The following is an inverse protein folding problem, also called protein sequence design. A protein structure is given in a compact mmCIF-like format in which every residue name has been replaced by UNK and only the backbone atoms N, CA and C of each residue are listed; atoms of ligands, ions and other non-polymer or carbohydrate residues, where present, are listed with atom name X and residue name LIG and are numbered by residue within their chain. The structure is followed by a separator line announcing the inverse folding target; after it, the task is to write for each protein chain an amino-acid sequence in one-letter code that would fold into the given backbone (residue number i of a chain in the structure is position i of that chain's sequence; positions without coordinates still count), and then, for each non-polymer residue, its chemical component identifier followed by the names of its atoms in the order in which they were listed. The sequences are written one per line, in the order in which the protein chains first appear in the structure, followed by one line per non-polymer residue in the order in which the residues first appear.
data_IF_454698873126
#
_entry.id   IF_454698873126
#
_cell.length_a   1.000
_cell.length_b   1.000
_cell.length_c   1.000
_cell.angle_alpha   90.00
_cell.angle_beta   90.00
_cell.angle_gamma   90.00
#
_symmetry.space_group_name_H-M   'P 1'
#
loop_
_entity.id
_entity.type
_entity.pdbx_description
1 polymer ?
#
# COMPACT_ATOMS: atom_id res chain seq x y z
N UNK A 1 -12.90 42.86 50.90
CA UNK A 1 -13.73 42.38 49.68
C UNK A 1 -13.16 40.96 49.71
N UNK A 2 -14.21 40.09 49.99
CA UNK A 2 -13.41 38.19 49.37
C UNK A 2 -13.61 37.87 48.19
N UNK A 3 -12.77 37.25 47.96
CA UNK A 3 -13.49 36.96 46.36
C UNK A 3 -13.14 35.21 46.01
N UNK A 4 -14.29 34.71 46.19
CA UNK A 4 -14.19 33.37 46.56
C UNK A 4 -13.86 32.70 44.84
N UNK A 5 -12.76 32.42 45.28
CA UNK A 5 -12.18 31.58 43.95
C UNK A 5 -12.71 30.64 43.11
N UNK A 6 -12.97 29.56 44.40
CA UNK A 6 -13.68 28.15 43.82
C UNK A 6 -15.02 28.92 42.86
N UNK A 7 -15.91 29.81 43.01
CA UNK A 7 -16.94 30.42 42.11
C UNK A 7 -16.60 30.72 40.61
N UNK A 8 -15.35 31.49 41.03
CA UNK A 8 -14.57 31.99 39.61
C UNK A 8 -14.15 30.58 38.84
N UNK A 9 -13.37 29.61 39.44
CA UNK A 9 -13.49 28.17 38.53
C UNK A 9 -14.38 27.43 38.18
N UNK A 10 -15.04 26.96 39.14
CA UNK A 10 -16.70 26.41 38.54
C UNK A 10 -17.27 27.34 37.30
N UNK A 11 -17.27 28.39 37.43
CA UNK A 11 -17.71 29.15 36.17
C UNK A 11 -17.04 28.94 34.68
N UNK A 12 -15.79 28.93 34.91
CA UNK A 12 -14.93 28.80 33.83
C UNK A 12 -14.88 27.23 32.83
N UNK A 13 -15.13 26.05 33.83
CA UNK A 13 -15.39 25.20 33.25
C UNK A 13 -16.62 24.48 32.57
N UNK A 14 -17.59 24.93 32.31
CA UNK A 14 -19.09 25.18 32.23
C UNK A 14 -18.62 25.31 30.48
N UNK A 15 -18.70 26.34 30.09
CA UNK A 15 -18.27 27.09 28.75
C UNK A 15 -17.27 26.76 28.04
N UNK A 16 -16.73 25.40 28.31
CA UNK A 16 -15.46 25.29 27.32
C UNK A 16 -16.30 23.70 26.77
N UNK A 17 -17.37 23.06 27.54
CA UNK A 17 -17.92 21.84 27.41
C UNK A 17 -18.71 22.30 26.12
N UNK A 18 -19.15 23.64 25.77
CA UNK A 18 -20.27 23.52 24.20
C UNK A 18 -19.47 23.39 23.25
N UNK A 19 -17.92 23.75 22.92
CA UNK A 19 -17.46 23.47 21.50
C UNK A 19 -16.99 22.47 21.03
N UNK A 20 -16.98 21.20 21.88
CA UNK A 20 -17.29 20.03 21.90
C UNK A 20 -18.12 18.80 21.06
N UNK A 21 -19.29 19.29 20.62
CA UNK A 21 -20.49 18.94 19.85
C UNK A 21 -21.37 19.75 18.38
N UNK A 22 -19.97 19.62 18.04
CA UNK A 22 -20.50 19.89 16.39
C UNK A 22 -20.06 19.28 15.32
N UNK A 23 -20.57 18.22 15.03
CA UNK A 23 -20.13 17.37 13.83
C UNK A 23 -20.08 18.38 12.81
N UNK A 24 -19.11 19.29 12.02
CA UNK A 24 -19.39 18.88 10.54
C UNK A 24 -19.85 17.93 9.92
N UNK A 25 -20.64 17.20 9.90
CA UNK A 25 -21.14 16.69 8.51
C UNK A 25 -21.50 17.33 7.60
N UNK A 26 -20.63 18.27 6.96
CA UNK A 26 -20.92 18.50 5.47
C UNK A 26 -20.49 17.91 4.22
N UNK A 27 -21.16 16.83 3.54
CA UNK A 27 -20.70 16.71 2.38
C UNK A 27 -19.85 17.83 1.19
N UNK A 28 -18.78 17.08 0.69
CA UNK A 28 -18.60 17.02 -0.35
C UNK A 28 -16.98 16.99 -0.81
N UNK A 29 -16.00 15.76 -0.84
CA UNK A 29 -15.64 15.24 -2.01
C UNK A 29 -15.97 14.04 -2.34
N UNK A 30 -17.08 14.35 -3.37
CA UNK A 30 -17.18 13.86 -4.35
C UNK A 30 -16.24 12.14 -4.66
N UNK A 31 -16.52 11.62 -3.97
CA UNK A 31 -15.81 10.23 -4.33
C UNK A 31 -16.00 10.27 -5.85
N UNK A 32 -15.07 9.86 -6.33
CA UNK A 32 -14.54 9.66 -7.71
C UNK A 32 -14.50 7.81 -7.40
N UNK A 33 -15.54 7.24 -7.24
CA UNK A 33 -15.87 5.71 -7.68
C UNK A 33 -15.43 5.28 -8.58
N UNK A 34 -14.74 5.54 -8.97
CA UNK A 34 -13.66 4.68 -10.18
C UNK A 34 -12.46 4.93 -9.95
N UNK A 35 -11.74 4.04 -8.75
CA UNK A 35 -11.30 2.88 -9.24
C UNK A 35 -10.91 2.40 -10.24
N UNK A 36 -10.11 2.92 -11.05
CA UNK A 36 -10.02 2.23 -12.53
C UNK A 36 -9.07 0.84 -11.64
N UNK A 37 -9.62 0.04 -11.51
CA UNK A 37 -8.55 -1.30 -10.79
C UNK A 37 -7.40 -1.31 -11.89
N UNK A 38 -6.47 -0.72 -11.72
CA UNK A 38 -5.85 -1.14 -12.97
C UNK A 38 -5.26 -3.21 -12.89
N UNK A 39 -5.65 -3.15 -13.92
CA UNK A 39 -6.01 -5.01 -14.49
C UNK A 39 -4.11 -5.43 -14.85
N UNK A 40 -3.25 -5.80 -14.24
CA UNK A 40 -1.98 -6.14 -14.18
C UNK A 40 -1.98 -7.53 -15.24
N UNK A 41 -2.97 -8.43 -15.15
CA UNK A 41 -3.19 -9.10 -16.53
C UNK A 41 -3.14 -8.45 -18.15
N UNK A 42 -3.42 -7.13 -18.32
CA UNK A 42 -3.50 -6.60 -19.22
C UNK A 42 -2.13 -6.28 -20.05
N UNK A 43 -1.10 -6.09 -18.41
CA UNK A 43 0.28 -5.80 -19.01
C UNK A 43 1.02 -6.99 -19.67
N UNK A 44 0.65 -8.11 -19.08
CA UNK A 44 1.03 -9.11 -19.20
C UNK A 44 2.15 -9.49 -18.75
N UNK A 45 1.55 -9.24 -17.30
CA UNK A 45 2.45 -10.24 -15.97
C UNK A 45 0.83 -10.07 -14.93
N UNK A 46 0.39 -11.19 -14.59
CA UNK A 46 -1.01 -11.59 -13.73
C UNK A 46 -0.50 -11.64 -12.38
N UNK A 47 -1.11 -11.10 -11.59
CA UNK A 47 -0.64 -11.41 -10.15
C UNK A 47 -1.38 -12.32 -10.19
N UNK A 48 -0.72 -13.01 -10.16
CA UNK A 48 -1.35 -14.63 -9.01
C UNK A 48 -0.63 -15.50 -8.18
N UNK A 49 -0.65 -16.42 -6.93
CA UNK A 49 -0.28 -16.50 -6.24
C UNK A 49 0.50 -15.93 -5.28
N UNK A 50 1.63 -16.14 -5.29
CA UNK A 50 2.72 -15.42 -4.12
C UNK A 50 2.77 -14.11 -4.50
N UNK A 51 2.24 -13.98 -5.64
CA UNK A 51 2.42 -11.98 -6.38
C UNK A 51 0.89 -11.33 -5.74
N UNK A 52 -0.16 -12.35 -5.75
CA UNK A 52 -0.89 -10.80 -5.06
C UNK A 52 -0.73 -10.43 -4.40
N UNK A 53 -0.23 -10.84 -3.27
CA UNK A 53 0.44 -9.80 -2.34
C UNK A 53 1.58 -8.74 -2.38
N UNK A 54 1.79 -8.75 -3.38
CA UNK A 54 3.13 -8.08 -3.66
C UNK A 54 2.39 -6.31 -3.34
N UNK A 55 3.64 -5.72 -2.79
CA UNK A 55 3.54 -4.04 -2.72
C UNK A 55 4.25 -3.32 -4.21
N UNK A 56 3.53 -2.85 -4.59
CA UNK A 56 3.55 -1.87 -5.71
C UNK A 56 5.04 -1.81 -5.97
N UNK A 57 5.94 -0.91 -4.82
CA UNK A 57 7.38 -0.95 -4.45
C UNK A 57 8.56 -1.87 -5.10
N UNK A 58 7.53 -3.09 -4.75
CA UNK A 58 8.38 -4.61 -4.54
C UNK A 58 8.92 -4.80 -6.01
N UNK A 59 8.75 -4.24 -7.35
CA UNK A 59 8.63 -4.22 -8.69
C UNK A 59 8.88 -3.31 -9.22
N UNK A 60 8.01 -1.77 -8.68
CA UNK A 60 8.11 -0.54 -9.40
C UNK A 60 9.29 0.46 -8.30
N UNK A 61 10.14 -0.06 -8.57
CA UNK A 61 11.24 0.80 -7.97
C UNK A 61 11.36 2.03 -8.35
N UNK A 62 11.30 2.69 -7.40
CA UNK A 62 11.38 4.51 -7.03
C UNK A 62 10.23 5.07 -8.06
N UNK A 63 9.24 4.33 -7.90
CA UNK A 63 8.00 4.86 -8.56
C UNK A 63 7.96 4.38 -9.99
N UNK A 64 8.50 3.73 -11.01
CA UNK A 64 8.55 3.75 -11.75
C UNK A 64 7.87 2.31 -12.39
N UNK A 65 6.98 3.04 -12.80
CA UNK A 65 5.84 2.47 -13.71
C UNK A 65 6.16 1.01 -14.92
N UNK A 66 7.33 1.65 -16.00
CA UNK A 66 7.30 1.14 -17.01
C UNK A 66 8.60 0.37 -17.00
N UNK A 67 8.95 -0.78 -18.11
CA UNK A 67 10.03 -0.90 -17.53
C UNK A 67 10.58 -2.53 -16.70
N UNK A 68 9.41 -2.49 -15.93
CA UNK A 68 9.36 -3.53 -15.19
C UNK A 68 9.16 -4.52 -15.75
N UNK A 69 10.47 -5.66 -15.67
CA UNK A 69 10.76 -6.95 -16.20
C UNK A 69 9.35 -7.77 -15.88
N UNK A 70 8.79 -8.89 -16.92
CA UNK A 70 7.90 -9.68 -16.90
C UNK A 70 8.27 -10.86 -16.68
N UNK A 71 9.06 -10.86 -17.12
CA UNK A 71 10.15 -12.55 -17.21
C UNK A 71 10.49 -13.17 -15.61
N UNK A 72 10.43 -14.46 -15.14
CA UNK A 72 10.86 -14.68 -14.18
C UNK A 72 12.68 -14.30 -13.96
N UNK A 73 12.73 -14.91 -14.40
CA UNK A 73 14.67 -14.06 -13.99
C UNK A 73 15.20 -12.90 -14.32
N UNK A 74 13.85 -11.88 -14.88
CA UNK A 74 14.63 -11.24 -14.35
C UNK A 74 14.16 -9.93 -13.27
N UNK A 75 13.37 -10.54 -12.26
CA UNK A 75 13.04 -10.52 -10.62
C UNK A 75 13.97 -11.06 -9.99
N UNK A 76 13.46 -12.79 -10.53
CA UNK A 76 14.14 -13.87 -9.49
C UNK A 76 15.90 -13.77 -9.75
N UNK A 77 16.53 -12.87 -9.64
CA UNK A 77 18.10 -13.14 -9.60
C UNK A 77 18.69 -12.22 -8.74
N UNK A 78 20.02 -12.71 -8.46
CA UNK A 78 20.46 -12.09 -7.46
C UNK A 78 21.01 -10.33 -7.95
N UNK A 79 20.78 -9.15 -7.32
CA UNK A 79 21.88 -8.17 -7.38
C UNK A 79 21.17 -7.20 -7.88
N UNK A 80 19.70 -7.50 -8.68
CA UNK A 80 18.95 -5.94 -9.07
C UNK A 80 18.15 -5.42 -8.32
N UNK A 81 17.43 -4.51 -9.03
CA UNK A 81 16.59 -3.32 -7.52
C UNK A 81 15.39 -4.11 -6.89
N UNK A 82 14.81 -5.14 -7.46
CA UNK A 82 13.97 -5.96 -7.51
C UNK A 82 13.67 -6.81 -6.29
N UNK A 83 13.68 -7.02 -4.56
CA UNK A 83 14.14 -7.86 -3.69
C UNK A 83 13.11 -9.15 -3.71
N UNK A 84 13.34 -9.89 -5.12
CA UNK A 84 12.81 -11.06 -4.91
C UNK A 84 13.76 -12.30 -4.63
N UNK A 85 12.92 -13.29 -4.03
CA UNK A 85 14.15 -14.64 -3.88
C UNK A 85 14.66 -15.09 -4.91
N UNK A 86 16.00 -14.95 -5.23
CA UNK A 86 16.32 -15.42 -6.21
C UNK A 86 16.67 -16.96 -6.24
N UNK A 87 16.93 -17.29 -8.07
CA UNK A 87 16.94 -18.78 -7.67
C UNK A 87 18.59 -19.86 -6.96
N UNK A 88 17.90 -20.36 -6.28
CA UNK A 88 19.16 -20.82 -5.40
C UNK A 88 19.91 -21.20 -5.85
N UNK A 89 21.31 -21.29 -5.20
CA UNK A 89 22.08 -21.96 -6.06
C UNK A 89 22.42 -23.64 -6.53
N UNK A 90 21.60 -23.90 -5.31
CA UNK A 90 21.36 -25.50 -5.73
C UNK A 90 19.91 -25.74 -6.33
N UNK A 91 19.36 -25.10 -6.92
CA UNK A 91 18.36 -25.08 -8.15
C UNK A 91 18.23 -25.97 -9.28
N UNK A 92 17.90 -26.78 -9.64
CA UNK A 92 17.71 -27.51 -10.85
C UNK A 92 18.36 -26.88 -12.25
N UNK A 93 19.01 -27.36 -12.73
CA UNK A 93 20.09 -27.31 -14.10
C UNK A 93 18.35 -27.77 -14.70
N UNK A 94 17.74 -27.03 -15.45
CA UNK A 94 16.75 -27.23 -16.46
C UNK A 94 17.19 -25.92 -17.92
N UNK A 95 16.66 -26.46 -19.06
CA UNK A 95 16.50 -25.62 -20.47
C UNK A 95 14.89 -25.23 -20.30
N UNK A 96 13.85 -25.80 -20.04
CA UNK A 96 12.60 -25.32 -19.89
C UNK A 96 12.40 -23.87 -18.99
N UNK A 97 11.46 -23.16 -19.71
CA UNK A 97 10.47 -22.00 -18.73
C UNK A 97 10.11 -22.06 -17.32
N UNK A 98 10.28 -21.37 -16.63
CA UNK A 98 10.26 -21.18 -15.27
C UNK A 98 9.03 -21.81 -14.58
N UNK A 99 8.04 -21.55 -15.59
CA UNK A 99 6.42 -21.98 -15.00
C UNK A 99 6.03 -23.55 -15.71
N UNK A 100 7.07 -23.96 -16.17
CA UNK A 100 6.84 -25.89 -16.31
C UNK A 100 6.91 -26.33 -14.98
N UNK A 101 7.55 -25.77 -13.92
CA UNK A 101 8.12 -26.41 -12.16
C UNK A 101 7.38 -25.20 -11.71
N UNK A 102 7.20 -24.27 -11.39
CA UNK A 102 6.83 -23.12 -11.14
C UNK A 102 5.67 -22.05 -11.30
N UNK A 103 4.24 -23.13 -10.71
CA UNK A 103 3.12 -22.82 -11.50
C UNK A 103 2.72 -21.71 -10.26
N UNK A 104 2.72 -20.12 -10.72
CA UNK A 104 2.67 -19.19 -9.65
C UNK A 104 0.92 -18.91 -9.47
#
# INVERSE_FOLDING_TARGET
MNINWKKVVASLSLLILSVMLSPLADAATKTIKSGLKFNHAKTGFELKGAHVKAKCESCHVNGILKGTPKKCEGCHVNGNQMNAIAKPANHVSSQDNCDACHVP
#
